data_IF_505720958589
#
_entry.id   IF_505720958589
#
_cell.length_a   1.000
_cell.length_b   1.000
_cell.length_c   1.000
_cell.angle_alpha   90.00
_cell.angle_beta   90.00
_cell.angle_gamma   90.00
#
_symmetry.space_group_name_H-M   'P 1'
#
loop_
_entity.id
_entity.type
_entity.pdbx_description
1 polymer ?
#
# COMPACT_ATOMS: atom_id res chain seq x y z
N UNK A 1 -16.04 32.89 34.19
CA UNK A 1 -15.68 31.01 34.82
C UNK A 1 -15.87 30.65 33.29
N UNK A 2 -17.41 30.88 32.84
CA UNK A 2 -18.04 29.46 32.33
C UNK A 2 -17.17 29.23 31.13
N UNK A 3 -16.05 29.66 30.20
CA UNK A 3 -15.48 29.28 28.93
C UNK A 3 -13.80 28.77 29.31
N UNK A 4 -13.68 28.77 30.90
CA UNK A 4 -12.35 27.95 31.24
C UNK A 4 -12.66 26.13 31.45
N UNK A 5 -13.96 26.16 31.90
CA UNK A 5 -13.67 24.39 31.76
C UNK A 5 -13.77 23.65 30.77
N UNK A 6 -14.59 24.52 29.27
CA UNK A 6 -14.43 23.65 28.14
C UNK A 6 -13.32 24.08 27.63
N UNK A 7 -12.60 24.93 27.87
CA UNK A 7 -11.19 25.27 27.40
C UNK A 7 -9.92 23.90 27.82
N UNK A 8 -10.28 23.60 29.44
CA UNK A 8 -9.50 22.45 30.42
C UNK A 8 -10.00 21.08 29.44
N UNK A 9 -10.65 21.29 29.05
CA UNK A 9 -11.53 19.92 28.89
C UNK A 9 -10.71 19.45 27.45
N UNK A 10 -10.92 20.21 26.35
CA UNK A 10 -10.27 20.31 25.30
C UNK A 10 -9.05 20.36 25.13
N UNK A 11 -8.22 21.31 26.17
CA UNK A 11 -6.93 20.68 25.97
C UNK A 11 -6.30 19.37 26.54
N UNK A 12 -7.42 18.75 27.48
CA UNK A 12 -7.11 17.56 28.29
C UNK A 12 -7.57 16.64 27.10
N UNK A 13 -8.74 16.29 26.04
CA UNK A 13 -8.89 15.74 25.24
C UNK A 13 -7.81 15.69 24.41
N UNK A 14 -7.38 16.34 23.65
CA UNK A 14 -6.16 16.95 22.44
C UNK A 14 -4.41 16.03 23.36
N UNK A 15 -4.63 16.45 24.37
CA UNK A 15 -3.14 16.31 25.18
C UNK A 15 -3.60 14.63 25.29
N UNK A 16 -4.87 13.63 25.41
CA UNK A 16 -5.03 12.23 25.42
C UNK A 16 -4.37 11.51 24.26
N UNK A 17 -4.87 12.11 22.70
CA UNK A 17 -4.72 11.93 21.76
C UNK A 17 -3.23 12.36 20.92
N UNK A 18 -2.35 13.11 21.55
CA UNK A 18 -1.17 13.56 21.38
C UNK A 18 -0.57 12.41 21.93
N UNK A 19 -0.79 12.25 23.23
CA UNK A 19 0.16 10.94 24.09
C UNK A 19 -0.37 9.62 23.80
N UNK A 20 -1.01 9.03 22.78
CA UNK A 20 -1.97 7.90 22.88
C UNK A 20 -0.70 7.29 22.02
N UNK A 21 -0.27 6.27 22.32
CA UNK A 21 1.11 5.41 21.56
C UNK A 21 1.08 4.60 21.08
N UNK A 22 -0.33 4.04 20.78
CA UNK A 22 -0.76 3.40 19.70
C UNK A 22 -1.09 3.93 18.36
N UNK A 23 -1.52 5.62 18.50
CA UNK A 23 -1.81 6.16 17.66
C UNK A 23 -0.37 6.46 16.85
N UNK A 24 0.48 6.82 18.02
CA UNK A 24 2.31 7.00 17.05
C UNK A 24 2.45 6.01 16.47
N UNK A 25 2.44 4.80 17.22
CA UNK A 25 2.49 3.59 16.69
C UNK A 25 1.96 3.26 14.76
N UNK A 26 1.00 3.59 14.90
CA UNK A 26 -0.16 3.79 13.65
C UNK A 26 0.12 4.54 12.51
N UNK A 27 0.99 6.11 12.76
CA UNK A 27 1.24 7.27 11.95
C UNK A 27 2.99 6.89 11.37
N UNK A 28 3.71 5.66 12.28
CA UNK A 28 5.00 5.14 12.12
C UNK A 28 4.82 4.10 11.16
N UNK A 29 3.83 3.70 11.37
CA UNK A 29 3.66 2.34 10.35
C UNK A 29 2.89 2.97 9.03
N UNK A 30 2.38 3.97 9.23
CA UNK A 30 1.82 4.82 7.89
C UNK A 30 2.66 5.60 7.17
N UNK A 31 3.95 5.92 7.65
CA UNK A 31 4.97 6.87 7.31
C UNK A 31 6.18 5.69 6.87
N UNK A 32 6.19 4.59 7.04
CA UNK A 32 6.52 3.29 6.59
C UNK A 32 6.48 2.64 5.11
N UNK A 33 4.68 2.73 5.38
CA UNK A 33 3.82 2.63 4.28
C UNK A 33 4.23 3.32 3.26
N UNK A 34 4.30 4.85 3.54
CA UNK A 34 4.33 5.99 2.44
C UNK A 34 5.92 5.82 2.09
N UNK A 35 7.02 5.39 2.64
CA UNK A 35 7.93 5.70 2.36
C UNK A 35 8.05 4.60 1.37
N UNK A 36 7.78 2.99 1.22
CA UNK A 36 7.91 1.62 0.45
C UNK A 36 7.00 2.09 -1.05
N UNK A 37 5.77 3.21 -0.61
CA UNK A 37 5.15 3.13 -1.95
C UNK A 37 6.12 4.70 -2.97
N UNK A 38 7.35 5.44 -2.42
CA UNK A 38 7.89 5.84 -2.88
C UNK A 38 9.44 4.75 -3.19
N UNK A 39 9.23 3.73 -2.75
CA UNK A 39 10.52 2.73 -2.93
C UNK A 39 12.16 3.47 -2.43
N UNK A 40 11.67 4.33 -1.47
CA UNK A 40 12.48 5.18 -0.64
C UNK A 40 13.00 3.99 0.69
N UNK A 41 13.95 2.50 0.25
CA UNK A 41 13.93 1.40 1.37
C UNK A 41 15.10 1.63 1.75
N UNK A 42 16.32 2.51 1.73
CA UNK A 42 17.32 3.06 2.62
C UNK A 42 16.44 3.31 3.67
N UNK A 43 15.68 4.82 3.50
CA UNK A 43 14.99 5.03 4.68
C UNK A 43 14.23 3.99 5.56
N UNK A 44 13.40 2.88 5.13
CA UNK A 44 13.25 2.22 5.75
C UNK A 44 14.15 1.54 6.58
N UNK A 45 15.19 1.00 6.13
CA UNK A 45 15.79 0.98 6.75
C UNK A 45 17.36 0.67 7.88
N UNK A 46 17.12 2.04 7.50
CA UNK A 46 17.74 3.25 8.69
C UNK A 46 16.49 3.43 10.09
N UNK A 47 15.54 4.25 9.73
CA UNK A 47 14.25 4.01 10.45
C UNK A 47 13.87 2.76 11.48
N UNK A 48 14.05 1.70 11.25
CA UNK A 48 13.12 0.40 11.81
C UNK A 48 14.63 -0.16 12.16
N UNK A 49 14.91 -0.66 13.48
CA UNK A 49 15.54 -1.38 14.19
C UNK A 49 15.20 -2.53 14.70
N UNK A 50 16.12 -3.83 15.01
CA UNK A 50 15.51 -5.18 15.50
C UNK A 50 14.94 -4.76 16.32
N UNK A 51 14.83 -4.18 17.43
CA UNK A 51 14.21 -4.00 18.46
C UNK A 51 12.88 -3.74 18.64
N UNK A 52 12.78 -2.94 17.33
CA UNK A 52 11.09 -2.71 17.31
C UNK A 52 10.34 -3.76 15.97
N UNK A 53 10.92 -4.38 15.55
CA UNK A 53 10.97 -5.76 14.50
C UNK A 53 9.97 -6.70 15.74
N UNK A 54 10.98 -6.86 16.89
CA UNK A 54 10.54 -7.80 18.29
C UNK A 54 8.71 -7.23 18.36
N UNK A 55 8.68 -6.06 18.79
CA UNK A 55 7.65 -5.33 19.30
C UNK A 55 6.38 -6.01 18.42
N UNK A 56 6.99 -5.36 16.95
CA UNK A 56 6.07 -4.98 15.65
C UNK A 56 5.90 -5.59 14.91
N UNK A 57 5.38 -6.98 14.70
CA UNK A 57 4.98 -7.57 13.52
C UNK A 57 4.74 -7.18 11.92
N UNK A 58 4.14 -6.26 12.06
CA UNK A 58 3.75 -5.15 11.10
C UNK A 58 5.32 -4.46 10.08
N UNK A 59 6.08 -3.81 11.45
CA UNK A 59 7.26 -3.42 11.12
C UNK A 59 8.66 -4.66 10.54
N UNK A 60 8.48 -5.68 11.00
CA UNK A 60 8.81 -6.78 10.60
C UNK A 60 9.07 -7.08 9.03
N UNK A 61 7.83 -6.87 8.37
CA UNK A 61 7.50 -7.16 7.36
C UNK A 61 7.93 -6.52 6.26
N UNK A 62 7.60 -5.14 6.90
CA UNK A 62 7.91 -3.83 6.07
C UNK A 62 9.67 -3.84 5.79
N UNK A 63 10.57 -4.40 6.94
CA UNK A 63 11.97 -4.60 6.54
C UNK A 63 12.53 -5.81 5.79
N UNK A 64 11.47 -6.52 5.83
CA UNK A 64 11.88 -7.74 5.22
C UNK A 64 11.90 -7.60 3.40
N UNK A 65 10.79 -6.53 3.07
CA UNK A 65 10.61 -6.55 1.53
C UNK A 65 11.06 -5.26 1.27
N UNK A 66 11.87 -4.68 1.94
CA UNK A 66 13.26 -3.23 1.76
C UNK A 66 14.28 -3.88 1.81
N UNK A 67 14.67 -5.35 2.98
CA UNK A 67 15.87 -6.21 2.26
C UNK A 67 15.89 -7.30 1.30
N UNK A 68 14.48 -7.30 0.96
CA UNK A 68 14.29 -8.16 -0.34
C UNK A 68 14.81 -7.54 -1.65
N UNK A 69 14.23 -6.21 -1.62
CA UNK A 69 14.48 -5.20 -2.70
C UNK A 69 15.70 -4.22 -2.85
N UNK A 70 16.39 -4.40 -1.83
CA UNK A 70 17.91 -4.45 -1.63
C UNK A 70 19.02 -5.18 -2.07
N UNK A 71 18.34 -7.07 -2.16
CA UNK A 71 18.87 -7.80 -2.05
C UNK A 71 20.27 -8.64 -0.99
N UNK A 72 19.52 -7.89 0.09
CA UNK A 72 19.90 -8.03 1.40
C UNK A 72 19.55 -9.03 2.26
N UNK A 73 18.39 -9.72 2.02
CA UNK A 73 17.20 -10.62 2.31
C UNK A 73 18.02 -11.82 3.26
N UNK A 74 18.80 -12.44 2.78
CA UNK A 74 19.49 -13.48 2.78
C UNK A 74 20.30 -13.28 4.64
N UNK A 75 21.45 -12.47 4.05
CA UNK A 75 22.29 -11.66 5.27
C UNK A 75 21.53 -11.50 6.59
N UNK A 76 20.63 -10.71 6.56
CA UNK A 76 19.96 -9.76 7.14
C UNK A 76 19.05 -10.05 8.13
N UNK A 77 17.90 -10.87 7.76
CA UNK A 77 16.19 -11.02 7.87
C UNK A 77 16.61 -11.40 9.18
N UNK A 78 17.29 -12.67 9.78
CA UNK A 78 17.54 -13.30 11.17
C UNK A 78 18.05 -12.15 12.27
N UNK A 79 18.39 -11.28 11.97
CA UNK A 79 18.80 -9.94 12.87
C UNK A 79 17.51 -9.21 13.49
N UNK A 80 16.30 -9.47 12.71
CA UNK A 80 15.34 -8.75 12.62
C UNK A 80 14.28 -9.74 13.06
N UNK A 81 14.69 -10.94 13.74
CA UNK A 81 14.19 -11.79 14.27
C UNK A 81 12.90 -12.90 13.57
N UNK A 82 13.23 -13.09 12.36
CA UNK A 82 12.22 -13.92 11.63
C UNK A 82 12.49 -15.49 12.15
N UNK A 83 11.17 -15.72 12.52
CA UNK A 83 11.52 -17.00 12.96
C UNK A 83 10.39 -18.54 11.74
N UNK A 84 9.66 -17.89 10.93
CA UNK A 84 8.79 -18.34 10.49
C UNK A 84 8.25 -17.86 9.33
N UNK A 85 7.67 -18.51 8.15
CA UNK A 85 7.26 -17.83 7.19
C UNK A 85 6.37 -17.01 6.80
N UNK A 86 5.11 -17.39 7.40
CA UNK A 86 4.01 -16.23 7.89
C UNK A 86 4.74 -14.64 8.43
N UNK A 87 6.17 -14.53 8.73
CA UNK A 87 6.35 -13.46 8.84
C UNK A 87 6.82 -12.26 7.87
N UNK A 88 6.34 -13.08 6.15
CA UNK A 88 6.68 -12.18 4.94
C UNK A 88 5.34 -11.52 4.64
N UNK A 89 4.00 -11.92 4.88
CA UNK A 89 3.12 -11.27 4.21
C UNK A 89 1.64 -11.49 5.44
N UNK A 90 0.76 -10.86 5.13
CA UNK A 90 -0.91 -11.34 5.60
C UNK A 90 -1.45 -11.77 5.74
N UNK A 91 -1.91 -13.13 5.76
CA UNK A 91 -2.73 -13.84 5.57
C UNK A 91 -4.44 -13.35 5.60
N UNK A 92 -4.46 -12.50 6.75
CA UNK A 92 -5.53 -12.05 6.90
C UNK A 92 -5.52 -10.19 6.75
N UNK A 93 -6.62 -9.99 5.61
CA UNK A 93 -6.33 -8.55 5.56
C UNK A 93 -7.41 -7.93 5.65
N UNK A 94 -8.23 -7.90 6.92
CA UNK A 94 -8.77 -7.25 7.48
C UNK A 94 -8.86 -5.53 7.78
N UNK A 95 -7.88 -5.52 8.14
CA UNK A 95 -7.31 -4.25 8.23
C UNK A 95 -6.48 -3.62 6.77
N UNK A 96 -6.51 -2.18 6.78
CA UNK A 96 -6.72 -1.07 5.61
C UNK A 96 -4.73 -1.80 5.23
N UNK A 97 -3.97 -1.47 6.47
CA UNK A 97 -2.59 -1.85 6.15
C UNK A 97 -2.08 -2.82 5.66
N UNK A 98 -2.63 -3.66 6.38
CA UNK A 98 -2.18 -5.09 5.78
C UNK A 98 -2.54 -5.54 4.38
N UNK A 99 -3.83 -5.04 3.92
CA UNK A 99 -4.20 -4.56 2.77
C UNK A 99 -2.94 -4.11 1.72
N UNK A 100 -2.62 -2.82 1.98
CA UNK A 100 -1.33 -2.32 1.57
C UNK A 100 -0.07 -2.51 1.62
N UNK A 101 0.24 -3.00 2.75
CA UNK A 101 1.56 -4.20 2.55
C UNK A 101 0.99 -4.79 1.25
N UNK A 102 0.36 -5.92 1.69
CA UNK A 102 0.00 -6.75 0.30
C UNK A 102 0.22 -6.73 -1.16
N UNK A 103 -0.20 -5.43 -0.84
CA UNK A 103 -0.26 -4.98 -2.48
C UNK A 103 1.13 -4.53 -3.10
N UNK A 104 2.09 -3.99 -1.68
CA UNK A 104 3.50 -3.44 -1.96
C UNK A 104 4.56 -5.45 -2.41
N UNK A 105 3.96 -5.83 -1.65
CA UNK A 105 4.62 -7.44 -1.25
C UNK A 105 4.25 -8.36 -2.40
N UNK A 106 3.23 -7.99 -3.09
CA UNK A 106 2.71 -8.77 -4.34
C UNK A 106 3.20 -8.44 -5.49
N UNK A 107 3.34 -7.11 -5.43
CA UNK A 107 4.16 -6.52 -7.00
C UNK A 107 5.74 -6.56 -6.78
N UNK A 108 6.29 -6.38 -5.67
CA UNK A 108 7.51 -6.32 -5.45
C UNK A 108 7.56 -7.87 -5.91
N UNK A 109 7.28 -8.93 -5.67
CA UNK A 109 7.45 -10.37 -6.40
C UNK A 109 6.58 -10.86 -7.75
N UNK A 110 6.30 -9.87 -8.55
CA UNK A 110 5.17 -10.22 -9.34
C UNK A 110 4.49 -10.86 -9.70
N UNK A 111 3.84 -11.54 -8.66
CA UNK A 111 3.05 -12.63 -8.44
C UNK A 111 1.70 -11.18 -8.31
N UNK A 112 0.76 -11.29 -9.91
CA UNK A 112 0.26 -10.57 -10.63
C UNK A 112 -1.18 -10.93 -10.32
N UNK A 113 -1.72 -11.94 -10.33
CA UNK A 113 -2.76 -12.46 -9.89
C UNK A 113 -2.78 -12.29 -8.54
N UNK A 114 -2.48 -12.31 -7.35
CA UNK A 114 -2.34 -12.56 -5.78
C UNK A 114 -2.38 -10.38 -5.58
N UNK A 115 -1.37 -9.92 -6.34
CA UNK A 115 -1.34 -8.55 -6.00
C UNK A 115 -3.39 -8.22 -6.90
N UNK A 116 -3.68 -8.63 -8.08
CA UNK A 116 -5.05 -8.42 -8.42
C UNK A 116 -6.09 -8.54 -7.53
N UNK A 117 -5.77 -9.80 -6.86
CA UNK A 117 -7.08 -10.37 -5.82
C UNK A 117 -6.95 -9.32 -4.79
N UNK A 118 -5.56 -9.42 -4.24
CA UNK A 118 -5.81 -8.30 -3.06
C UNK A 118 -6.14 -6.94 -3.56
N UNK A 119 -5.69 -6.06 -4.48
CA UNK A 119 -6.50 -5.16 -4.89
C UNK A 119 -8.20 -4.86 -4.83
N UNK A 120 -8.70 -5.72 -5.44
CA UNK A 120 -10.20 -5.54 -5.60
C UNK A 120 -10.70 -6.24 -4.56
N UNK A 121 -10.18 -6.82 -3.39
CA UNK A 121 -10.31 -7.08 -1.74
C UNK A 121 -10.36 -6.21 -1.09
N UNK A 122 -9.71 -5.00 -1.30
CA UNK A 122 -9.27 -3.41 -0.72
C UNK A 122 -10.36 -2.84 -0.89
N UNK A 123 -10.61 -2.57 -2.31
CA UNK A 123 -11.68 -1.93 -2.60
C UNK A 123 -13.01 -2.60 -2.21
N UNK A 124 -13.64 -4.24 -1.97
CA UNK A 124 -14.65 -4.48 -1.84
C UNK A 124 -14.88 -4.41 -0.06
N UNK A 125 -13.66 -4.14 0.53
CA UNK A 125 -13.70 -4.18 1.80
C UNK A 125 -13.40 -2.61 2.54
N UNK A 126 -13.11 -1.88 1.46
CA UNK A 126 -13.30 -0.45 1.93
C UNK A 126 -14.76 0.24 1.79
N UNK A 127 -14.97 1.21 2.87
CA UNK A 127 -16.42 2.05 2.55
C UNK A 127 -16.30 2.62 1.70
N UNK A 128 -15.34 2.97 1.33
CA UNK A 128 -15.08 4.54 0.26
C UNK A 128 -15.20 3.80 -1.52
N UNK A 129 -14.98 2.04 -1.63
CA UNK A 129 -14.89 1.68 -2.97
C UNK A 129 -13.02 1.89 -2.99
N UNK A 130 -13.38 1.31 -4.24
CA UNK A 130 -11.61 1.38 -4.79
C UNK A 130 -10.76 3.14 -4.64
N UNK A 131 -9.39 2.83 -3.91
CA UNK A 131 -8.51 4.18 -3.44
C UNK A 131 -7.76 4.10 -4.55
N UNK A 132 -7.24 5.11 -4.60
CA UNK A 132 -6.28 5.26 -6.21
C UNK A 132 -5.13 4.44 -6.16
N UNK A 133 -4.77 3.69 -5.06
CA UNK A 133 -3.63 3.06 -4.43
C UNK A 133 -4.04 1.44 -5.19
N UNK A 134 -5.52 1.02 -4.97
CA UNK A 134 -5.99 -0.31 -5.66
C UNK A 134 -6.03 -0.26 -7.02
N UNK A 135 -6.59 0.71 -7.59
CA UNK A 135 -6.89 1.01 -8.73
C UNK A 135 -5.37 0.75 -9.28
N UNK A 136 -4.07 1.66 -9.00
CA UNK A 136 -3.26 1.93 -9.59
C UNK A 136 -2.48 0.00 -9.72
N UNK A 137 -2.82 -0.78 -8.76
CA UNK A 137 -2.15 -2.12 -8.42
C UNK A 137 -3.25 -2.97 -9.69
N UNK A 138 -4.28 -2.67 -9.58
CA UNK A 138 -5.38 -3.12 -10.87
C UNK A 138 -4.42 -3.28 -11.60
N UNK A 139 -4.34 -1.73 -12.42
CA UNK A 139 -3.84 -1.24 -13.69
C UNK A 139 -2.54 -1.89 -13.92
N UNK A 140 -1.90 -1.49 -13.12
CA UNK A 140 0.12 -2.53 -12.80
C UNK A 140 -0.07 -3.86 -13.28
N UNK A 141 -1.26 -4.69 -12.69
CA UNK A 141 -1.37 -5.99 -13.28
C UNK A 141 -1.90 -6.44 -14.25
N UNK A 142 -2.85 -5.98 -15.06
CA UNK A 142 -2.99 -5.58 -16.17
C UNK A 142 -2.54 -5.38 -17.49
N UNK A 143 -1.10 -4.51 -17.10
CA UNK A 143 -0.37 -4.45 -18.17
C UNK A 143 0.80 -5.51 -17.83
N UNK A 144 0.87 -5.78 -17.26
CA UNK A 144 1.76 -7.13 -16.41
C UNK A 144 1.12 -8.33 -17.62
N UNK A 145 -0.02 -8.75 -17.63
CA UNK A 145 -0.61 -9.90 -17.77
C UNK A 145 -1.27 -9.61 -19.09
N UNK A 146 -1.10 -8.15 -19.85
CA UNK A 146 -1.49 -8.11 -21.02
C UNK A 146 -3.02 -7.87 -21.35
N UNK A 147 -3.74 -7.78 -20.16
CA UNK A 147 -4.91 -7.45 -19.95
C UNK A 147 -6.04 -6.78 -20.31
N UNK A 148 -5.64 -6.22 -21.56
CA UNK A 148 -6.20 -4.48 -22.17
C UNK A 148 -7.30 -4.86 -22.05
N UNK A 149 -8.94 -5.26 -22.12
CA UNK A 149 -9.72 -5.08 -22.13
C UNK A 149 -9.92 -4.83 -20.44
N UNK A 150 -9.76 -5.24 -19.55
CA UNK A 150 -9.79 -4.51 -18.41
C UNK A 150 -8.78 -3.42 -17.90
N UNK A 151 -7.20 -3.33 -18.20
CA UNK A 151 -7.06 -2.18 -18.27
C UNK A 151 -7.53 -0.50 -18.59
N UNK A 152 -8.38 -0.73 -19.96
CA UNK A 152 -9.08 0.14 -20.47
C UNK A 152 -10.32 0.32 -19.94
N UNK A 153 -10.91 -0.31 -18.78
CA UNK A 153 -12.20 0.48 -18.30
C UNK A 153 -11.54 1.02 -16.78
N UNK A 154 -10.35 0.47 -16.33
CA UNK A 154 -9.68 1.24 -14.88
C UNK A 154 -8.93 2.56 -15.09
N UNK A 155 -8.55 2.47 -16.84
CA UNK A 155 -8.22 3.85 -17.57
C UNK A 155 -9.25 4.60 -17.35
N UNK A 156 -10.26 4.42 -18.00
CA UNK A 156 -11.38 5.20 -18.32
C UNK A 156 -11.67 6.19 -16.47
N UNK A 157 -11.82 5.07 -15.39
CA UNK A 157 -12.22 5.01 -14.42
C UNK A 157 -11.45 6.24 -14.00
N UNK A 158 -10.03 5.91 -14.23
CA UNK A 158 -9.07 6.92 -13.70
C UNK A 158 -9.20 8.19 -14.19
N UNK A 159 -9.60 8.35 -15.53
CA UNK A 159 -9.78 9.81 -16.32
C UNK A 159 -10.94 10.54 -15.90
N UNK A 160 -11.61 10.21 -15.08
CA UNK A 160 -12.66 11.14 -13.99
C UNK A 160 -12.58 11.34 -12.68
N UNK A 161 -11.46 10.78 -11.89
CA UNK A 161 -10.61 11.51 -11.06
C UNK A 161 -9.65 12.76 -11.12
N UNK A 162 -9.99 13.56 -10.33
CA UNK A 162 -9.60 14.50 -10.52
C UNK A 162 -7.50 14.46 -10.12
N UNK A 163 -7.31 13.47 -9.42
CA UNK A 163 -5.72 13.97 -9.01
C UNK A 163 -4.87 12.73 -10.11
N UNK A 164 -5.57 11.78 -11.01
CA UNK A 164 -4.70 11.55 -11.68
C UNK A 164 -4.89 11.21 -13.38
N UNK A 165 -5.40 12.21 -14.14
CA UNK A 165 -5.71 12.69 -14.93
C UNK A 165 -4.10 12.16 -16.10
N UNK A 166 -3.01 13.08 -15.60
CA UNK A 166 -1.49 12.88 -16.22
C UNK A 166 -1.53 11.09 -16.21
N UNK A 167 -1.66 9.89 -15.47
CA UNK A 167 -1.11 8.45 -15.25
C UNK A 167 -2.26 8.14 -16.45
N UNK A 168 -3.46 8.39 -16.22
CA UNK A 168 -4.47 7.69 -16.84
C UNK A 168 -4.73 8.12 -18.64
N UNK A 169 -3.87 9.39 -18.79
CA UNK A 169 -3.60 10.35 -20.03
C UNK A 169 -2.20 8.71 -20.74
N UNK A 170 -0.98 8.40 -20.06
CA UNK A 170 -0.15 7.84 -20.42
C UNK A 170 -0.61 6.24 -20.97
N UNK A 171 -1.72 6.21 -19.75
CA UNK A 171 -2.00 4.65 -19.68
C UNK A 171 -2.86 4.78 -20.99
N UNK A 172 -3.90 5.31 -21.60
CA UNK A 172 -4.43 5.61 -22.50
C UNK A 172 -3.59 5.12 -23.73
N UNK A 173 -2.54 6.08 -24.17
CA UNK A 173 -1.48 6.39 -25.56
C UNK A 173 -1.27 5.23 -25.58
N UNK A 174 -1.02 4.58 -24.52
CA UNK A 174 -0.44 2.80 -24.04
C UNK A 174 -1.20 1.80 -24.76
N UNK A 175 -2.51 1.95 -24.27
CA UNK A 175 -3.67 1.34 -25.08
C UNK A 175 -3.71 1.23 -26.69
N UNK A 176 -3.72 2.63 -26.57
CA UNK A 176 -4.28 3.01 -28.24
C UNK A 176 -2.55 2.53 -29.33
N UNK A 177 -1.63 2.59 -28.47
CA UNK A 177 -0.36 2.01 -29.46
C UNK A 177 -0.10 0.01 -29.69
N UNK A 178 -1.41 -0.12 -28.46
CA UNK A 178 -1.19 -1.27 -28.60
C UNK A 178 -2.69 -2.11 -29.02
N UNK A 179 -2.96 -1.14 -30.16
CA UNK A 179 -4.26 -1.32 -31.30
C UNK A 179 -5.44 -2.32 -30.40
N UNK A 180 -5.48 -1.60 -29.03
CA UNK A 180 -6.77 -2.16 -28.41
C UNK A 180 -7.85 -1.59 -27.95
N UNK A 181 -8.39 -0.20 -28.19
CA UNK A 181 -8.79 0.37 -28.83
C UNK A 181 -10.52 0.09 -29.50
N UNK A 182 -9.57 -0.76 -30.89
CA UNK A 182 -10.44 -1.39 -32.37
C UNK A 182 -11.24 -2.48 -31.62
N UNK A 183 -10.28 -3.29 -31.35
CA UNK A 183 -11.09 -4.67 -30.51
C UNK A 183 -11.40 -4.43 -29.50
N UNK A 184 -12.37 -3.36 -28.68
CA UNK A 184 -13.27 -2.99 -27.27
C UNK A 184 -14.96 -2.83 -28.00
N UNK A 185 -14.43 -1.51 -29.38
CA UNK A 185 -15.54 -1.37 -29.95
C UNK A 185 -15.54 -2.14 -31.42
N UNK A 186 -15.14 -3.22 -31.59
CA UNK A 186 -16.55 -4.04 -32.04
C UNK A 186 -16.47 -5.46 -31.64
N UNK A 187 -16.85 -5.78 -30.37
CA UNK A 187 -17.55 -6.67 -29.40
C UNK A 187 -18.51 -5.98 -28.96
#
# INVERSE_FOLDING_TARGET
FTYIVPCLLLGFIVYREVTDEKQKETEFISRIDHLAENRNWDAILQNVTPEMTKKNSSLLRWILLALSEKGQLPERMFAYGVTEPACFFYERVDKQFCRNFNMQFFRALELDNELLHNAFQAGILSPYGNSFRSMRAIVDACVHQGRNRMLAKYVEVMKHTSCHTKQAQLLGEYLASAGVEDKINSG
#
